data_IF_330654508354
#
_entry.id   IF_330654508354
#
_cell.length_a   1.000
_cell.length_b   1.000
_cell.length_c   1.000
_cell.angle_alpha   90.00
_cell.angle_beta   90.00
_cell.angle_gamma   90.00
#
_symmetry.space_group_name_H-M   'P 1'
#
loop_
_entity.id
_entity.type
_entity.pdbx_description
1 polymer ?
#
# COMPACT_ATOMS: atom_id res chain seq x y z
N UNK A 1 58.03 3.66 53.20
CA UNK A 1 59.16 2.94 53.15
C UNK A 1 59.37 2.22 52.11
N UNK A 2 60.42 2.72 51.18
CA UNK A 2 61.73 1.92 50.48
C UNK A 2 61.10 1.60 48.99
N UNK A 3 60.93 2.28 48.14
CA UNK A 3 61.84 2.21 46.94
C UNK A 3 61.35 0.99 45.73
N UNK A 4 60.94 1.06 44.57
CA UNK A 4 61.78 1.00 43.32
C UNK A 4 61.69 -0.29 42.68
N UNK A 5 62.43 -0.59 41.47
CA UNK A 5 62.84 0.07 40.37
C UNK A 5 62.27 -0.78 39.27
N UNK A 6 62.30 -0.38 37.72
CA UNK A 6 62.89 -0.33 37.09
C UNK A 6 62.72 -1.65 35.32
N UNK A 7 62.88 -1.78 34.33
CA UNK A 7 62.82 -2.81 33.42
C UNK A 7 62.20 -2.27 31.85
N UNK A 8 62.96 -1.54 31.27
CA UNK A 8 62.61 -1.34 29.88
C UNK A 8 63.22 -2.40 28.62
N UNK A 9 62.39 -2.27 27.44
CA UNK A 9 62.61 -3.17 26.42
C UNK A 9 62.81 -4.12 25.79
N UNK A 10 62.06 -4.70 24.30
CA UNK A 10 62.00 -3.93 23.00
C UNK A 10 60.93 -5.31 22.51
N UNK A 11 59.85 -3.70 22.24
CA UNK A 11 59.91 -3.99 20.53
C UNK A 11 59.76 -5.56 19.24
N UNK A 12 58.40 -5.58 18.84
CA UNK A 12 58.35 -5.98 18.18
C UNK A 12 57.12 -5.63 17.65
N UNK A 13 57.32 -4.82 16.53
CA UNK A 13 56.24 -4.59 14.83
C UNK A 13 55.08 -5.39 14.42
N UNK A 14 54.34 -4.24 14.33
CA UNK A 14 53.88 -4.27 13.17
C UNK A 14 51.98 -5.25 13.25
N UNK A 15 50.78 -3.78 12.83
CA UNK A 15 49.83 -4.33 11.89
C UNK A 15 49.53 -2.82 12.00
N UNK A 16 49.78 -2.29 11.17
CA UNK A 16 48.99 -1.00 10.17
C UNK A 16 47.69 -1.17 9.76
N UNK A 17 46.93 -1.23 10.40
CA UNK A 17 45.74 -0.11 9.11
C UNK A 17 44.31 0.10 9.82
N UNK A 18 44.51 2.07 9.98
CA UNK A 18 44.50 2.88 9.43
C UNK A 18 42.78 2.91 9.47
N UNK A 19 42.29 3.75 10.29
CA UNK A 19 41.61 4.81 10.59
C UNK A 19 40.51 4.87 8.73
N UNK A 20 39.71 4.50 8.42
CA UNK A 20 38.75 5.12 7.77
C UNK A 20 37.42 5.43 8.45
N UNK A 21 37.56 7.04 8.32
CA UNK A 21 36.12 7.87 8.48
C UNK A 21 34.84 7.61 7.45
N UNK A 22 33.89 6.85 8.03
CA UNK A 22 32.80 6.60 7.55
C UNK A 22 31.83 7.69 7.64
N UNK A 23 31.91 8.63 6.29
CA UNK A 23 31.29 9.37 5.93
C UNK A 23 30.04 8.96 6.10
N UNK A 24 28.76 9.10 7.04
CA UNK A 24 27.48 9.12 6.40
C UNK A 24 26.85 9.95 5.68
N UNK A 25 26.99 9.34 4.08
CA UNK A 25 25.87 10.12 3.30
C UNK A 25 24.60 10.25 3.95
N UNK A 26 24.41 11.25 4.58
CA UNK A 26 23.06 11.46 5.03
C UNK A 26 22.24 11.93 3.28
N UNK A 27 21.53 11.34 3.18
CA UNK A 27 20.72 11.53 1.29
C UNK A 27 19.46 10.96 1.84
N UNK A 28 18.93 12.69 1.52
CA UNK A 28 17.47 13.24 1.51
C UNK A 28 17.19 12.25 0.61
N UNK A 29 16.87 11.22 0.69
CA UNK A 29 15.59 10.60 -0.69
C UNK A 29 14.66 11.17 -0.96
N UNK A 30 14.30 12.25 -2.16
CA UNK A 30 13.49 13.26 -2.43
C UNK A 30 11.97 12.43 -2.68
N UNK A 31 10.91 12.28 -1.66
CA UNK A 31 9.55 12.30 -1.98
C UNK A 31 9.54 12.60 -3.57
N UNK A 32 9.51 11.58 -4.77
CA UNK A 32 9.01 11.83 -5.44
C UNK A 32 9.50 10.55 -6.14
N UNK A 33 8.95 9.39 -6.01
CA UNK A 33 9.60 8.34 -7.81
C UNK A 33 8.67 7.26 -7.77
N UNK A 34 7.21 7.68 -8.20
CA UNK A 34 5.87 6.89 -9.25
C UNK A 34 5.28 7.70 -10.05
N UNK A 35 5.74 8.92 -10.34
CA UNK A 35 5.08 9.57 -10.85
C UNK A 35 5.68 9.06 -12.48
N UNK A 36 5.44 7.64 -12.86
CA UNK A 36 5.21 7.83 -14.77
C UNK A 36 4.46 7.15 -15.26
N UNK A 37 3.24 8.01 -15.25
CA UNK A 37 2.18 8.19 -15.81
C UNK A 37 1.19 9.31 -16.11
N UNK A 38 2.13 10.53 -16.99
CA UNK A 38 1.29 11.40 -17.84
C UNK A 38 0.84 10.79 -18.99
N UNK A 39 -0.16 10.41 -18.97
CA UNK A 39 -0.67 10.14 -20.13
C UNK A 39 -1.41 11.26 -21.27
N UNK A 40 -0.76 11.52 -22.05
CA UNK A 40 -1.27 12.50 -23.21
C UNK A 40 -2.36 11.46 -24.20
N UNK A 41 -3.12 11.69 -24.36
CA UNK A 41 -4.58 10.95 -25.05
C UNK A 41 -4.10 11.56 -26.84
N UNK A 42 -4.16 10.77 -27.59
CA UNK A 42 -4.22 11.49 -28.93
C UNK A 42 -5.16 10.34 -29.63
N UNK A 43 -6.25 11.50 -30.04
CA UNK A 43 -7.25 9.92 -31.09
C UNK A 43 -6.75 10.50 -32.13
N UNK A 44 -6.91 9.11 -33.06
CA UNK A 44 -6.17 8.50 -34.35
C UNK A 44 -6.63 7.65 -34.83
N UNK A 45 -7.89 7.28 -35.73
CA UNK A 45 -8.59 6.82 -36.36
C UNK A 45 -7.87 5.58 -37.32
N UNK A 46 -8.56 4.83 -37.83
CA UNK A 46 -8.67 3.52 -38.43
C UNK A 46 -7.85 3.20 -39.62
N UNK A 47 -7.06 2.12 -39.71
CA UNK A 47 -6.28 1.77 -40.13
C UNK A 47 -5.61 0.71 -41.23
N UNK A 48 -6.70 -0.50 -41.24
CA UNK A 48 -6.78 -2.11 -41.82
C UNK A 48 -5.55 -2.71 -42.63
N UNK A 49 -4.76 -3.24 -42.58
CA UNK A 49 -4.17 -4.08 -43.71
C UNK A 49 -3.69 -5.55 -43.07
N UNK A 50 -3.96 -6.52 -43.63
CA UNK A 50 -3.73 -8.14 -43.71
C UNK A 50 -1.83 -8.47 -43.67
N UNK A 51 -1.48 -9.31 -42.93
CA UNK A 51 -0.73 -10.21 -43.89
C UNK A 51 0.44 -10.73 -42.96
N UNK A 52 0.46 -12.04 -42.80
CA UNK A 52 1.82 -13.20 -42.61
C UNK A 52 3.00 -12.84 -42.54
N UNK A 53 3.85 -13.47 -41.34
CA UNK A 53 4.77 -14.88 -41.32
C UNK A 53 6.05 -14.46 -41.08
N UNK A 54 6.35 -15.51 -39.92
CA UNK A 54 7.87 -16.14 -38.79
C UNK A 54 8.87 -15.50 -39.49
N UNK A 55 9.22 -15.34 -38.18
CA UNK A 55 10.66 -15.80 -37.85
C UNK A 55 11.08 -15.81 -36.38
N UNK A 56 11.36 -17.57 -35.86
CA UNK A 56 12.06 -17.92 -34.53
C UNK A 56 13.37 -17.06 -34.66
N UNK A 57 13.82 -16.43 -34.12
CA UNK A 57 15.01 -15.90 -33.67
C UNK A 57 15.28 -14.91 -32.27
N UNK A 58 16.01 -15.69 -31.32
CA UNK A 58 16.83 -15.23 -30.32
C UNK A 58 15.90 -14.18 -28.74
N UNK A 59 15.83 -15.21 -27.69
CA UNK A 59 15.53 -14.53 -26.20
C UNK A 59 15.94 -13.15 -26.44
N UNK A 60 15.42 -12.51 -26.31
CA UNK A 60 14.95 -10.55 -26.54
C UNK A 60 14.08 -10.68 -26.41
N UNK A 61 12.98 -10.39 -25.21
CA UNK A 61 11.84 -9.94 -25.26
C UNK A 61 11.43 -9.11 -26.06
N UNK A 62 10.36 -8.93 -26.79
CA UNK A 62 10.08 -7.78 -27.92
C UNK A 62 9.18 -6.93 -26.96
N UNK A 63 9.65 -5.59 -26.84
CA UNK A 63 8.68 -4.39 -26.07
C UNK A 63 7.49 -4.56 -26.32
N UNK A 64 6.79 -4.85 -25.08
CA UNK A 64 5.33 -4.65 -25.42
C UNK A 64 4.67 -3.54 -24.72
N UNK A 65 3.64 -3.19 -25.79
CA UNK A 65 3.10 -1.72 -25.95
C UNK A 65 1.97 -2.07 -24.72
N UNK A 66 1.82 -1.16 -23.52
CA UNK A 66 1.12 -1.61 -22.74
C UNK A 66 -0.71 -0.91 -23.48
N UNK A 67 -1.04 -0.45 -24.22
CA UNK A 67 -2.29 -0.13 -25.19
C UNK A 67 -2.60 -1.49 -25.48
N UNK A 68 -1.97 -2.21 -26.05
CA UNK A 68 -2.07 -3.23 -26.75
C UNK A 68 -2.18 -5.03 -25.76
N UNK A 69 -1.80 -4.47 -24.30
CA UNK A 69 -1.53 -5.71 -23.89
C UNK A 69 -3.36 -5.98 -22.83
N UNK A 70 -3.68 -7.09 -22.79
CA UNK A 70 -4.76 -7.94 -22.14
C UNK A 70 -4.91 -7.29 -20.84
N UNK A 71 -6.09 -6.51 -20.63
CA UNK A 71 -5.91 -6.30 -18.86
C UNK A 71 -6.65 -7.46 -18.00
N UNK A 72 -5.58 -7.73 -16.87
CA UNK A 72 -6.09 -8.32 -15.51
C UNK A 72 -7.35 -8.37 -14.88
N UNK A 73 -8.13 -9.19 -15.00
CA UNK A 73 -9.60 -9.53 -13.99
C UNK A 73 -9.75 -9.43 -12.77
N UNK A 74 -9.86 -8.47 -11.89
CA UNK A 74 -9.97 -8.39 -10.26
C UNK A 74 -11.26 -8.84 -9.85
N UNK A 75 -11.11 -9.67 -8.70
CA UNK A 75 -12.12 -9.36 -8.20
C UNK A 75 -12.13 -9.12 -6.03
N UNK A 76 -12.56 -7.71 -5.97
CA UNK A 76 -11.76 -7.85 -4.61
C UNK A 76 -12.35 -8.54 -3.30
N UNK A 77 -14.03 -8.87 -4.09
CA UNK A 77 -15.39 -9.22 -3.23
C UNK A 77 -15.63 -10.78 -3.34
N UNK A 78 -14.36 -11.50 -3.80
CA UNK A 78 -14.40 -12.83 -3.75
C UNK A 78 -14.02 -13.37 -2.36
N UNK A 79 -14.77 -14.93 -1.76
CA UNK A 79 -13.98 -15.72 -0.71
C UNK A 79 -12.95 -15.43 -0.87
N UNK A 80 -12.18 -15.73 -1.56
CA UNK A 80 -10.43 -15.53 -1.41
C UNK A 80 -9.97 -14.21 -1.68
N UNK A 81 -10.21 -13.54 -1.90
CA UNK A 81 -9.66 -11.79 -1.57
C UNK A 81 -10.79 -11.06 -0.26
N UNK A 82 -11.79 -11.62 0.02
CA UNK A 82 -12.65 -10.33 0.99
C UNK A 82 -12.62 -10.89 2.27
N UNK A 83 -12.76 -10.39 3.74
CA UNK A 83 -12.27 -10.71 4.64
C UNK A 83 -14.04 -10.16 5.07
N UNK A 84 -13.90 -8.83 5.53
CA UNK A 84 -15.34 -8.33 5.68
C UNK A 84 -16.28 -8.04 4.96
N UNK A 85 -15.60 -7.72 3.43
CA UNK A 85 -16.50 -7.41 2.18
C UNK A 85 -16.15 -8.64 1.33
N UNK A 86 -17.16 -9.54 1.22
CA UNK A 86 -16.98 -11.00 1.28
C UNK A 86 -18.73 -10.53 -0.01
N UNK A 87 -18.75 -10.60 -1.12
CA UNK A 87 -20.10 -10.57 -2.05
C UNK A 87 -20.67 -11.94 -1.57
N UNK A 88 -22.53 -11.07 -1.56
CA UNK A 88 -23.29 -12.15 -0.86
C UNK A 88 -24.47 -11.87 -1.75
N UNK A 89 -25.34 -12.78 -1.78
CA UNK A 89 -26.91 -12.77 -2.32
C UNK A 89 -27.72 -11.45 -1.19
N UNK A 90 -27.00 -11.02 -0.10
CA UNK A 90 -27.45 -9.93 1.00
C UNK A 90 -26.78 -8.71 0.79
N UNK A 91 -26.22 -8.80 0.19
CA UNK A 91 -24.90 -7.34 -0.29
C UNK A 91 -24.93 -6.98 -1.60
N UNK A 92 -25.19 -5.72 -2.31
CA UNK A 92 -24.54 -4.88 -3.47
C UNK A 92 -23.11 -4.66 -3.86
N UNK A 93 -22.48 -5.64 -3.52
CA UNK A 93 -21.25 -5.38 -3.69
C UNK A 93 -20.93 -5.68 -5.13
N UNK A 94 -20.23 -4.76 -5.84
CA UNK A 94 -19.84 -4.95 -7.27
C UNK A 94 -19.64 -6.66 -7.64
N UNK A 95 -19.69 -6.84 -9.05
CA UNK A 95 -19.57 -8.29 -9.37
C UNK A 95 -17.91 -8.39 -9.92
N UNK A 96 -17.40 -9.36 -10.04
CA UNK A 96 -15.88 -9.94 -10.69
C UNK A 96 -16.12 -8.69 -11.96
N UNK A 97 -14.44 -8.16 -11.30
CA UNK A 97 -13.82 -7.08 -12.53
C UNK A 97 -14.81 -5.83 -12.93
N UNK A 98 -16.16 -5.84 -11.98
CA UNK A 98 -17.10 -4.49 -12.41
C UNK A 98 -16.57 -3.25 -11.63
N UNK A 99 -16.26 -2.01 -12.22
CA UNK A 99 -15.51 -0.94 -11.55
C UNK A 99 -16.45 -0.80 -10.45
N UNK A 100 -15.54 -0.61 -9.48
CA UNK A 100 -16.49 0.09 -7.63
C UNK A 100 -15.90 1.33 -7.74
N UNK A 101 -16.62 1.57 -7.02
CA UNK A 101 -17.16 3.55 -6.94
C UNK A 101 -17.09 3.62 -5.04
N UNK A 102 -15.37 3.52 -4.82
CA UNK A 102 -15.01 3.73 -3.36
C UNK A 102 -15.67 5.15 -2.99
N UNK A 103 -16.11 6.14 -3.51
CA UNK A 103 -16.95 7.09 -2.80
C UNK A 103 -18.53 6.88 -2.11
N UNK A 104 -18.76 5.49 -2.30
CA UNK A 104 -20.08 5.41 -1.88
C UNK A 104 -19.83 4.52 -0.54
N UNK A 105 -20.88 4.76 0.32
CA UNK A 105 -20.97 2.77 0.94
C UNK A 105 -21.15 1.71 0.69
N UNK A 106 -20.67 0.71 1.16
CA UNK A 106 -19.45 0.61 2.22
C UNK A 106 -18.13 1.14 2.63
N UNK A 107 -18.06 1.68 1.75
CA UNK A 107 -16.65 2.12 1.42
C UNK A 107 -15.89 3.04 1.86
N UNK A 108 -17.05 4.17 1.80
CA UNK A 108 -16.40 5.55 2.88
C UNK A 108 -17.12 5.39 4.43
N UNK A 109 -16.08 5.61 5.69
CA UNK A 109 -16.76 5.89 6.70
C UNK A 109 -16.49 7.38 7.01
N UNK A 110 -17.72 7.76 8.09
CA UNK A 110 -16.97 9.01 9.13
C UNK A 110 -17.54 8.27 10.86
N UNK A 111 -16.09 9.37 11.30
CA UNK A 111 -16.10 8.98 12.62
C UNK A 111 -15.30 10.15 13.57
N UNK A 112 -14.55 10.11 14.34
CA UNK A 112 -13.63 11.27 15.22
C UNK A 112 -11.95 10.66 14.93
N UNK A 113 -11.17 11.74 15.10
CA UNK A 113 -9.85 11.92 15.06
C UNK A 113 -9.53 11.65 16.63
N UNK A 114 -7.93 11.78 16.90
CA UNK A 114 -7.52 11.90 18.38
C UNK A 114 -8.31 12.54 19.08
N UNK A 115 -7.95 14.20 18.28
CA UNK A 115 -9.17 15.32 19.42
C UNK A 115 -10.47 15.43 19.20
N UNK A 116 -10.85 14.71 18.64
CA UNK A 116 -12.64 14.78 18.66
C UNK A 116 -12.63 15.45 17.14
N UNK A 117 -12.17 15.64 16.33
CA UNK A 117 -12.07 16.19 14.87
C UNK A 117 -12.67 14.90 14.20
N UNK A 118 -13.60 15.78 12.85
CA UNK A 118 -14.89 14.99 12.13
C UNK A 118 -13.64 14.09 11.11
N UNK A 119 -13.25 12.63 11.22
CA UNK A 119 -12.27 12.06 9.83
C UNK A 119 -13.25 11.73 8.95
N UNK A 120 -12.85 11.44 7.87
CA UNK A 120 -13.38 10.50 6.89
C UNK A 120 -12.54 9.65 6.12
N UNK A 121 -12.58 8.32 6.29
CA UNK A 121 -11.57 7.16 5.68
C UNK A 121 -12.11 6.31 4.95
N UNK A 122 -11.61 5.56 4.08
CA UNK A 122 -12.19 4.33 3.18
C UNK A 122 -11.88 3.34 3.70
N UNK A 123 -12.36 2.22 3.34
CA UNK A 123 -12.28 1.04 3.61
C UNK A 123 -12.12 0.08 3.11
N UNK A 124 -10.38 -0.50 2.60
CA UNK A 124 -10.37 -1.32 1.89
C UNK A 124 -10.37 -3.10 1.98
N UNK A 125 -10.69 -3.16 3.19
CA UNK A 125 -10.95 -4.48 3.83
C UNK A 125 -9.68 -4.87 4.57
N UNK A 126 -9.78 -6.05 4.88
CA UNK A 126 -8.44 -6.57 6.22
C UNK A 126 -6.95 -7.13 5.40
N UNK A 127 -5.93 -5.97 5.56
CA UNK A 127 -5.14 -6.25 5.25
C UNK A 127 -3.63 -6.98 6.27
N UNK A 128 -3.15 -7.96 6.02
CA UNK A 128 -2.00 -8.46 7.03
C UNK A 128 -0.98 -7.07 6.61
N UNK A 129 -0.53 -7.69 8.00
CA UNK A 129 0.89 -6.14 8.43
C UNK A 129 2.17 -6.93 7.22
N UNK A 130 2.36 -7.97 6.38
CA UNK A 130 3.62 -8.12 5.49
C UNK A 130 3.16 -7.60 4.10
N UNK A 131 4.27 -6.85 3.86
CA UNK A 131 3.75 -6.44 2.06
C UNK A 131 4.00 -7.49 1.11
N UNK A 132 3.14 -6.64 -0.06
CA UNK A 132 3.55 -7.37 -1.30
C UNK A 132 5.15 -6.50 -2.08
N UNK A 133 5.80 -7.12 -2.80
CA UNK A 133 6.87 -6.68 -3.37
C UNK A 133 6.24 -5.83 -4.78
N UNK A 134 6.84 -4.95 -5.06
CA UNK A 134 6.18 -4.15 -6.53
C UNK A 134 7.94 -3.62 -6.63
N UNK A 135 7.88 -4.12 -7.78
CA UNK A 135 9.09 -3.82 -8.80
C UNK A 135 9.39 -2.57 -9.60
N UNK A 136 10.48 -1.38 -8.89
CA UNK A 136 10.41 -0.29 -9.84
C UNK A 136 11.77 -0.25 -10.82
N UNK A 137 12.21 -0.29 -12.12
CA UNK A 137 13.14 -0.39 -12.64
C UNK A 137 13.73 0.52 -12.69
N UNK A 138 15.08 0.55 -12.33
CA UNK A 138 15.84 2.08 -12.76
C UNK A 138 17.61 1.52 -13.89
N UNK A 139 17.85 2.55 -14.15
CA UNK A 139 18.84 2.18 -15.03
C UNK A 139 20.16 2.99 -14.08
N UNK A 140 21.35 1.61 -14.43
CA UNK A 140 22.33 1.57 -13.68
C UNK A 140 22.77 3.03 -12.70
N UNK A 141 23.09 3.59 -11.65
CA UNK A 141 23.16 4.79 -11.28
C UNK A 141 22.09 6.06 -11.44
N UNK A 142 21.17 5.94 -11.93
CA UNK A 142 20.32 6.60 -11.62
C UNK A 142 19.25 6.88 -10.52
N UNK A 143 18.62 7.97 -9.77
CA UNK A 143 17.54 7.47 -9.10
C UNK A 143 16.17 7.94 -9.25
N UNK A 144 15.96 7.74 -10.37
CA UNK A 144 14.33 7.78 -10.45
C UNK A 144 14.34 6.85 -11.56
N UNK A 145 12.95 6.58 -11.38
CA UNK A 145 12.39 5.05 -12.40
C UNK A 145 12.58 5.41 -13.39
N UNK A 146 12.66 4.65 -14.47
CA UNK A 146 13.12 4.36 -16.03
C UNK A 146 11.43 4.64 -16.70
N UNK A 147 11.91 6.08 -17.19
CA UNK A 147 10.27 6.33 -17.92
C UNK A 147 9.79 5.26 -18.99
N UNK A 148 8.05 5.70 -19.12
CA UNK A 148 7.35 5.00 -19.76
C UNK A 148 7.91 2.83 -19.09
N UNK A 149 7.93 2.87 -18.43
CA UNK A 149 8.36 1.11 -17.69
C UNK A 149 7.23 2.01 -16.51
N UNK A 150 6.14 0.40 -16.54
CA UNK A 150 5.47 0.31 -15.91
C UNK A 150 6.06 -0.23 -14.86
N UNK A 151 5.75 -0.13 -13.18
CA UNK A 151 5.94 -1.03 -12.05
C UNK A 151 5.45 -2.56 -12.68
N UNK A 152 6.04 -3.43 -11.72
CA UNK A 152 5.70 -5.10 -12.01
C UNK A 152 4.83 -5.50 -10.42
N UNK A 153 4.02 -5.98 -10.78
CA UNK A 153 3.56 -6.72 -9.41
C UNK A 153 3.46 -8.49 -9.59
N UNK A 154 3.34 -9.56 -8.95
CA UNK A 154 3.19 -10.48 -8.88
C UNK A 154 1.81 -11.53 -8.06
N UNK A 155 1.17 -10.13 -7.70
CA UNK A 155 -0.46 -10.96 -6.70
C UNK A 155 -1.31 -9.89 -7.05
N UNK A 156 -2.08 -10.59 -7.03
CA UNK A 156 -3.64 -9.73 -7.65
C UNK A 156 -4.51 -10.08 -6.18
N UNK A 157 -5.56 -9.08 -5.68
CA UNK A 157 -6.62 -10.00 -4.92
C UNK A 157 -6.92 -11.04 -5.40
N UNK A 158 -7.05 -11.59 -4.10
CA UNK A 158 -7.09 -13.17 -3.87
C UNK A 158 -5.73 -14.42 -4.25
N UNK A 159 -5.11 -13.78 -4.00
CA UNK A 159 -3.83 -14.71 -4.48
C UNK A 159 -2.76 -14.69 -3.12
N UNK A 160 -2.55 -15.48 -3.16
CA UNK A 160 -1.14 -15.85 -1.46
C UNK A 160 -0.30 -14.81 -1.12
N UNK A 161 -0.79 -14.09 -0.18
CA UNK A 161 0.56 -12.75 0.13
C UNK A 161 0.10 -11.62 -0.29
N UNK A 162 -1.35 -11.15 -1.48
CA UNK A 162 -1.63 -10.09 -1.75
C UNK A 162 -1.59 -9.08 -0.61
N UNK A 163 -1.32 -8.08 -0.74
CA UNK A 163 -1.51 -6.97 0.00
C UNK A 163 -1.67 -5.84 -0.66
N UNK A 164 -2.36 -4.53 -0.22
CA UNK A 164 -2.73 -3.33 -1.06
C UNK A 164 -1.03 -2.43 -0.19
N UNK A 165 -0.60 -2.80 0.55
CA UNK A 165 0.98 -2.25 0.89
C UNK A 165 1.96 -2.98 0.36
N UNK A 166 2.53 -2.09 -0.70
CA UNK A 166 3.43 -2.45 -0.98
C UNK A 166 4.72 -2.15 -1.15
N UNK A 167 6.23 -3.03 -0.82
CA UNK A 167 7.11 -2.41 -0.51
C UNK A 167 8.21 -2.37 -2.31
N UNK A 168 8.39 -1.19 -2.13
CA UNK A 168 9.10 -0.73 -3.69
C UNK A 168 10.39 -1.77 -3.16
N UNK A 169 10.92 -2.24 -4.50
CA UNK A 169 11.96 -3.04 -4.63
C UNK A 169 12.52 -2.57 -5.68
N UNK A 170 13.68 -1.93 -6.19
CA UNK A 170 14.36 -1.29 -7.36
C UNK A 170 15.35 -2.54 -7.82
N UNK A 171 14.96 -2.74 -9.60
CA UNK A 171 15.41 -3.57 -10.22
C UNK A 171 16.28 -2.56 -10.83
N UNK A 172 17.53 -2.94 -11.23
CA UNK A 172 18.85 -2.44 -12.05
C UNK A 172 18.79 -2.85 -13.36
N UNK A 173 18.54 -2.17 -14.26
CA UNK A 173 18.56 -2.57 -15.81
C UNK A 173 20.12 -1.67 -16.65
N UNK A 174 20.13 -2.36 -18.17
CA UNK A 174 21.43 -2.38 -18.47
C UNK A 174 20.89 -1.35 -18.84
N UNK A 175 22.08 0.11 -19.63
CA UNK A 175 22.03 1.10 -20.06
C UNK A 175 20.86 1.08 -21.85
N UNK A 176 20.77 -0.24 -22.37
CA UNK A 176 20.41 -0.86 -23.38
C UNK A 176 19.32 -1.10 -23.23
N UNK A 177 18.53 -1.10 -21.91
CA UNK A 177 17.09 -2.11 -21.76
C UNK A 177 16.23 -1.08 -22.23
N UNK A 178 15.15 -1.35 -22.80
CA UNK A 178 14.08 -0.86 -23.58
C UNK A 178 12.59 -0.86 -22.77
N UNK A 179 11.98 -0.05 -22.46
CA UNK A 179 11.35 0.02 -21.21
C UNK A 179 9.56 -1.14 -21.64
N UNK A 180 9.07 -1.56 -20.84
CA UNK A 180 8.35 -2.51 -21.07
C UNK A 180 8.77 -3.77 -21.90
N UNK A 181 10.19 -4.11 -21.62
CA UNK A 181 10.66 -5.41 -22.15
C UNK A 181 10.24 -6.73 -20.76
N UNK A 182 10.35 -6.12 -19.87
CA UNK A 182 9.70 -7.02 -18.84
C UNK A 182 8.13 -6.61 -18.16
N UNK A 183 7.45 -7.75 -18.07
CA UNK A 183 5.94 -7.88 -17.95
C UNK A 183 5.60 -8.46 -16.68
N UNK A 184 6.56 -9.02 -15.84
CA UNK A 184 6.50 -10.30 -15.02
C UNK A 184 7.45 -10.43 -14.45
N UNK A 185 7.78 -10.88 -12.65
CA UNK A 185 8.87 -11.13 -12.17
C UNK A 185 9.62 -12.23 -12.77
N UNK A 186 8.70 -13.30 -13.69
CA UNK A 186 9.84 -14.10 -14.25
C UNK A 186 10.59 -13.57 -15.09
N UNK A 187 10.03 -12.14 -15.92
CA UNK A 187 11.32 -11.88 -17.36
C UNK A 187 12.11 -11.30 -16.26
N UNK A 188 12.10 -10.81 -14.89
CA UNK A 188 12.91 -10.09 -13.97
C UNK A 188 13.87 -10.64 -13.55
N UNK A 189 13.47 -12.43 -13.78
CA UNK A 189 14.27 -12.87 -13.10
C UNK A 189 15.00 -14.01 -14.05
N UNK A 190 14.40 -14.37 -15.47
CA UNK A 190 14.91 -14.73 -16.81
C UNK A 190 16.10 -13.25 -17.26
N UNK A 191 15.96 -12.26 -16.77
CA UNK A 191 17.04 -10.71 -17.44
C UNK A 191 17.94 -10.99 -16.30
N UNK A 192 18.22 -12.06 -15.47
CA UNK A 192 19.27 -11.87 -13.90
C UNK A 192 19.43 -10.50 -13.65
N UNK A 193 18.31 -9.74 -13.60
CA UNK A 193 18.33 -8.17 -13.06
C UNK A 193 18.91 -8.33 -11.54
N UNK A 194 19.61 -7.23 -11.32
CA UNK A 194 19.98 -7.03 -9.83
C UNK A 194 18.34 -6.58 -8.95
N UNK A 195 18.12 -7.37 -8.07
CA UNK A 195 17.14 -6.59 -7.09
C UNK A 195 17.05 -5.94 -6.00
N UNK A 196 16.73 -4.84 -4.93
CA UNK A 196 17.65 -4.31 -3.88
C UNK A 196 16.10 -3.90 -3.24
N UNK A 197 15.65 -4.58 -1.99
CA UNK A 197 14.40 -3.79 -1.25
C UNK A 197 14.78 -2.60 -0.52
N UNK A 198 13.93 -1.78 -0.67
CA UNK A 198 14.32 -0.71 0.01
C UNK A 198 13.76 -0.60 0.89
N UNK A 199 13.21 0.72 2.00
CA UNK A 199 12.78 0.58 3.10
C UNK A 199 11.11 1.67 2.48
N UNK A 200 10.75 1.68 1.44
CA UNK A 200 9.84 2.66 1.15
C UNK A 200 8.36 1.35 0.50
N UNK A 201 7.23 2.33 2.02
CA UNK A 201 6.04 1.43 1.60
C UNK A 201 5.17 2.43 0.63
N UNK A 202 4.38 1.74 -0.24
CA UNK A 202 3.15 2.38 -1.25
C UNK A 202 1.91 1.62 -0.47
N UNK A 203 0.62 2.39 -0.48
CA UNK A 203 -0.51 2.31 0.21
C UNK A 203 -1.09 2.12 -1.66
N UNK A 204 -0.85 0.81 -2.54
CA UNK A 204 -1.80 0.63 -3.67
C UNK A 204 -2.63 -0.55 -3.95
N UNK A 205 -3.85 0.00 -3.42
CA UNK A 205 -5.22 -1.00 -3.72
C UNK A 205 -5.29 -1.52 -5.38
N UNK A 206 -4.80 -2.84 -5.67
CA UNK A 206 -5.45 -3.21 -6.53
C UNK A 206 -6.68 -3.38 -6.56
N UNK A 207 -7.56 -2.62 -8.14
CA UNK A 207 -8.92 -3.00 -8.10
C UNK A 207 -8.85 -2.93 -9.95
N UNK A 208 -10.43 -3.66 -10.38
CA UNK A 208 -10.58 -3.50 -11.53
C UNK A 208 -10.66 -1.74 -12.22
N UNK A 209 -10.08 -2.36 -13.26
CA UNK A 209 -10.22 -1.11 -14.34
C UNK A 209 -11.87 0.04 -14.07
N UNK A 210 -11.04 1.01 -14.25
CA UNK A 210 -12.49 2.31 -14.31
C UNK A 210 -12.72 2.60 -13.10
N UNK A 211 -12.35 1.72 -11.58
CA UNK A 211 -12.52 2.38 -10.43
C UNK A 211 -12.35 3.68 -9.71
N UNK A 212 -13.36 4.40 -8.89
CA UNK A 212 -12.97 5.46 -8.43
C UNK A 212 -12.75 5.84 -7.16
N UNK A 213 -12.10 6.34 -6.61
CA UNK A 213 -11.50 7.00 -5.18
C UNK A 213 -11.85 8.17 -5.43
N UNK A 214 -12.31 9.30 -5.10
CA UNK A 214 -12.09 10.70 -5.68
C UNK A 214 -11.68 11.39 -4.72
N UNK A 215 -11.37 11.15 -3.11
CA UNK A 215 -11.43 11.61 -1.72
C UNK A 215 -9.97 11.97 -1.31
N UNK A 216 -8.86 12.45 -1.18
CA UNK A 216 -7.68 12.51 -0.61
C UNK A 216 -7.20 13.57 0.14
N UNK A 217 -6.34 13.04 1.64
CA UNK A 217 -5.98 14.05 2.16
C UNK A 217 -4.72 14.87 1.56
N UNK A 218 -4.88 16.12 1.21
CA UNK A 218 -3.77 17.18 0.47
C UNK A 218 -4.09 16.94 -1.17
N UNK A 219 -3.36 17.35 -2.36
CA UNK A 219 -3.10 17.43 -3.28
C UNK A 219 -3.02 16.36 -4.42
N UNK A 220 -3.42 14.92 -3.55
CA UNK A 220 -3.09 13.82 -4.58
C UNK A 220 -3.58 13.49 -5.75
N UNK A 221 -3.26 12.85 -7.12
CA UNK A 221 -3.74 12.14 -7.91
C UNK A 221 -4.93 11.19 -7.07
N UNK A 222 -5.97 11.22 -8.24
CA UNK A 222 -7.32 10.66 -7.79
C UNK A 222 -7.41 9.40 -9.56
N UNK A 223 -6.59 9.27 -10.09
CA UNK A 223 -6.50 8.45 -11.32
C UNK A 223 -6.15 6.76 -11.02
N UNK A 224 -6.20 6.11 -11.76
CA UNK A 224 -5.56 4.81 -11.50
C UNK A 224 -4.40 4.83 -12.25
N UNK A 225 -3.28 4.04 -11.33
CA UNK A 225 -2.23 3.87 -11.97
C UNK A 225 -2.09 2.35 -12.54
N UNK A 226 -1.54 2.07 -14.05
CA UNK A 226 -1.39 1.32 -14.12
C UNK A 226 0.09 0.22 -13.98
N UNK A 227 -0.19 -0.78 -13.79
CA UNK A 227 1.16 -1.69 -13.89
C UNK A 227 1.32 -2.81 -14.29
N UNK A 228 2.39 -3.60 -14.85
CA UNK A 228 2.67 -5.54 -14.81
C UNK A 228 2.20 -6.33 -14.52
N UNK A 229 1.33 -7.14 -14.62
CA UNK A 229 1.34 -8.64 -13.57
C UNK A 229 1.23 -9.67 -14.86
N UNK A 230 2.07 -10.30 -14.84
CA UNK A 230 2.04 -11.85 -15.66
C UNK A 230 1.75 -11.14 -17.58
N UNK A 231 2.99 -9.92 -17.75
CA UNK A 231 2.27 -9.84 -19.14
C UNK A 231 0.87 -9.19 -19.85
N UNK A 232 0.15 -8.63 -18.26
CA UNK A 232 -1.06 -8.36 -18.60
C UNK A 232 -1.18 -6.87 -17.73
N UNK A 233 -2.05 -5.98 -17.90
CA UNK A 233 -2.24 -4.59 -17.33
C UNK A 233 -2.88 -4.56 -16.36
N UNK A 234 -2.20 -4.06 -14.94
CA UNK A 234 -3.36 -4.49 -13.98
C UNK A 234 -3.19 -2.53 -13.36
N UNK A 235 -4.63 -2.55 -12.86
CA UNK A 235 -4.98 -1.06 -12.11
C UNK A 235 -4.94 -1.18 -10.77
N UNK A 236 -4.35 0.21 -10.04
CA UNK A 236 -4.20 0.45 -8.06
C UNK A 236 -4.26 1.70 -8.47
N UNK A 237 -4.96 2.28 -6.99
CA UNK A 237 -4.96 3.18 -6.89
C UNK A 237 -3.43 3.71 -6.00
N UNK A 238 -2.78 4.91 -5.93
CA UNK A 238 -1.91 5.39 -5.26
C UNK A 238 -2.45 6.93 -3.79
N UNK A 239 -2.49 5.74 -2.75
CA UNK A 239 -2.35 6.81 -1.64
C UNK A 239 -0.88 7.43 -1.09
N UNK A 240 -1.49 8.74 -0.86
CA UNK A 240 -0.14 9.27 -0.25
C UNK A 240 -0.51 10.71 0.62
N UNK A 241 -1.29 10.30 1.70
CA UNK A 241 -1.27 10.81 2.49
C UNK A 241 -0.50 10.67 3.65
N UNK A 242 0.95 10.09 3.76
CA UNK A 242 2.02 10.01 4.27
C UNK A 242 2.88 9.37 3.71
N UNK A 243 4.12 9.50 3.78
CA UNK A 243 5.01 8.29 3.76
C UNK A 243 5.21 7.53 4.56
N UNK A 244 5.29 6.12 3.85
CA UNK A 244 5.52 5.01 4.54
C UNK A 244 6.98 4.74 4.26
N UNK A 245 7.14 3.78 5.44
CA UNK A 245 8.46 2.86 5.66
C UNK A 245 8.25 1.79 6.43
N UNK A 246 8.76 0.35 5.54
CA UNK A 246 8.68 -0.77 6.38
C UNK A 246 9.41 -0.70 7.94
N UNK A 247 8.72 -1.19 8.74
CA UNK A 247 9.27 -1.36 10.28
C UNK A 247 9.11 -2.50 10.47
N UNK A 248 10.97 -3.35 11.42
CA UNK A 248 11.05 -4.63 11.21
C UNK A 248 10.16 -5.54 10.12
N UNK A 249 10.27 -5.00 8.77
CA UNK A 249 9.70 -5.88 8.03
C UNK A 249 8.46 -6.09 7.47
N UNK A 250 7.17 -5.03 8.30
CA UNK A 250 6.04 -5.18 8.36
C UNK A 250 5.61 -3.44 8.12
N UNK A 251 4.06 -3.32 7.52
CA UNK A 251 3.54 -2.21 7.53
C UNK A 251 3.55 -2.10 9.34
N UNK A 252 3.46 -0.38 9.51
CA UNK A 252 3.43 0.08 10.40
C UNK A 252 1.81 0.10 10.98
N UNK A 253 1.30 0.52 12.04
CA UNK A 253 0.09 0.35 12.32
C UNK A 253 -0.38 1.17 13.39
N UNK A 254 -1.69 1.59 13.04
CA UNK A 254 -2.11 2.91 14.28
C UNK A 254 -3.82 2.37 14.67
N UNK A 255 -3.97 2.11 15.69
CA UNK A 255 -5.14 1.91 16.50
C UNK A 255 -6.09 2.26 15.96
N UNK A 256 -7.26 1.86 15.69
CA UNK A 256 -8.76 2.47 15.54
C UNK A 256 -9.66 1.79 16.85
N UNK A 257 -10.65 2.44 17.35
CA UNK A 257 -11.61 2.23 18.14
C UNK A 257 -13.10 1.83 17.36
N UNK A 258 -13.29 0.74 17.76
CA UNK A 258 -14.76 0.91 16.90
C UNK A 258 -15.54 0.43 18.02
N UNK A 259 -17.18 0.45 17.41
CA UNK A 259 -18.25 -0.78 17.98
C UNK A 259 -19.55 -0.83 17.06
N UNK A 260 -20.09 -1.98 17.21
CA UNK A 260 -20.94 -2.41 16.51
C UNK A 260 -22.38 -2.36 16.95
N UNK A 261 -23.47 -2.86 15.85
CA UNK A 261 -24.71 -3.02 16.44
C UNK A 261 -25.29 -3.98 17.47
N UNK A 262 -24.35 -5.12 17.52
CA UNK A 262 -24.08 -6.21 18.75
C UNK A 262 -22.98 -6.78 18.97
N UNK A 263 -22.70 -6.59 19.91
CA UNK A 263 -21.43 -6.71 21.02
C UNK A 263 -20.70 -7.97 20.15
N UNK A 264 -19.29 -8.57 19.65
CA UNK A 264 -18.42 -9.36 19.67
C UNK A 264 -19.13 -10.38 20.52
N UNK A 265 -19.29 -11.81 19.95
CA UNK A 265 -19.57 -12.93 20.85
C UNK A 265 -21.05 -13.01 21.45
N UNK A 266 -22.33 -12.16 21.08
CA UNK A 266 -23.66 -12.04 20.73
C UNK A 266 -24.18 -12.55 18.97
N UNK A 267 -25.34 -13.38 19.57
CA UNK A 267 -25.91 -14.03 18.14
C UNK A 267 -26.20 -12.73 16.69
N UNK A 268 -25.06 -12.85 15.78
CA UNK A 268 -25.09 -11.73 14.84
C UNK A 268 -24.08 -10.67 14.99
N UNK A 269 -23.27 -10.52 16.44
CA UNK A 269 -22.31 -9.69 16.78
C UNK A 269 -21.50 -9.17 15.93
N UNK A 270 -20.51 -8.31 16.12
CA UNK A 270 -19.49 -7.87 15.33
C UNK A 270 -19.79 -7.12 13.89
N UNK A 271 -18.87 -7.71 12.80
CA UNK A 271 -18.66 -6.69 11.62
C UNK A 271 -20.02 -7.31 10.94
N UNK A 272 -20.79 -8.31 11.01
CA UNK A 272 -21.90 -8.33 10.29
C UNK A 272 -23.02 -7.28 11.34
N UNK A 273 -23.30 -7.43 12.27
CA UNK A 273 -24.01 -6.18 12.54
C UNK A 273 -23.56 -4.71 12.02
N UNK A 274 -23.07 -4.22 11.20
CA UNK A 274 -22.33 -3.04 11.12
C UNK A 274 -21.89 -2.38 12.55
N UNK A 275 -21.14 -0.88 12.21
CA UNK A 275 -21.02 -0.18 13.36
C UNK A 275 -22.21 0.73 14.15
N UNK A 276 -21.92 0.83 14.65
CA UNK A 276 -23.08 1.76 15.38
C UNK A 276 -23.03 3.11 15.03
N UNK A 277 -24.14 4.01 14.40
CA UNK A 277 -24.36 4.81 14.02
C UNK A 277 -25.72 6.23 14.41
N UNK A 278 -25.38 7.32 14.32
CA UNK A 278 -26.21 8.26 15.31
C UNK A 278 -27.44 8.36 14.76
N UNK A 279 -28.60 8.05 15.67
CA UNK A 279 -30.06 8.61 15.10
C UNK A 279 -30.01 9.38 13.85
N UNK A 280 -30.57 9.04 13.01
CA UNK A 280 -31.05 10.19 11.65
C UNK A 280 -29.29 10.46 10.82
N UNK A 281 -28.32 9.64 11.19
CA UNK A 281 -27.55 9.82 9.81
C UNK A 281 -26.33 8.63 10.11
N UNK A 282 -25.43 8.76 9.58
CA UNK A 282 -24.46 7.56 9.00
C UNK A 282 -22.98 7.88 10.15
N UNK A 283 -23.09 8.79 10.34
CA UNK A 283 -21.80 9.24 11.46
C UNK A 283 -21.41 7.90 12.54
N UNK A 284 -20.19 7.13 12.77
CA UNK A 284 -20.12 6.35 13.57
C UNK A 284 -19.50 7.22 14.80
N UNK A 285 -19.30 6.40 16.17
CA UNK A 285 -18.20 6.62 16.93
C UNK A 285 -16.68 5.90 17.00
N UNK A 286 -16.68 5.81 15.82
CA UNK A 286 -15.37 4.94 15.33
C UNK A 286 -13.86 6.41 15.13
N UNK A 287 -13.43 5.83 16.34
CA UNK A 287 -11.77 6.39 16.91
C UNK A 287 -10.69 6.18 15.84
N UNK A 288 -10.38 7.02 15.17
CA UNK A 288 -8.89 6.83 15.19
C UNK A 288 -7.44 7.42 16.06
N UNK A 289 -6.41 6.69 16.07
CA UNK A 289 -5.62 7.15 17.23
C UNK A 289 -4.63 8.02 16.55
N UNK A 290 -4.59 8.09 15.40
CA UNK A 290 -3.82 9.14 14.89
C UNK A 290 -4.26 9.44 13.00
N UNK A 291 -3.93 10.74 12.50
CA UNK A 291 -4.65 11.53 11.65
C UNK A 291 -3.21 11.64 10.39
N UNK A 292 -3.27 11.86 9.24
CA UNK A 292 -2.44 12.21 8.87
C UNK A 292 -1.52 13.70 9.05
N UNK A 293 -0.31 13.38 9.16
CA UNK A 293 0.95 14.47 9.85
C UNK A 293 1.25 14.46 11.62
N UNK A 294 0.33 13.44 11.42
CA UNK A 294 0.59 12.86 13.05
C UNK A 294 1.88 11.82 13.36
N UNK A 295 2.96 12.16 14.32
CA UNK A 295 3.99 10.94 14.46
C UNK A 295 3.56 9.64 14.65
N UNK A 296 3.89 8.54 13.41
CA UNK A 296 3.44 7.11 13.38
C UNK A 296 2.18 7.30 12.89
N UNK A 297 1.36 8.03 12.30
CA UNK A 297 -0.01 7.71 11.43
C UNK A 297 0.64 6.56 10.62
N UNK A 298 -0.40 5.72 10.50
CA UNK A 298 -0.10 4.80 9.26
C UNK A 298 -1.97 4.49 9.04
N UNK A 299 -2.04 4.66 7.92
CA UNK A 299 -3.04 3.68 7.06
C UNK A 299 -3.57 2.21 7.17
N UNK A 300 -2.96 1.62 7.67
CA UNK A 300 -3.09 0.22 8.31
C UNK A 300 -3.30 0.45 9.78
N UNK A 301 -5.04 -0.19 10.08
CA UNK A 301 -5.33 0.36 11.46
C UNK A 301 -5.58 -0.92 12.44
N UNK A 302 -5.00 -0.95 13.50
CA UNK A 302 -5.62 -2.12 14.58
C UNK A 302 -6.58 -2.17 14.80
N UNK A 303 -7.72 -3.04 15.00
CA UNK A 303 -8.97 -2.94 15.09
C UNK A 303 -9.07 -3.22 17.12
N UNK A 304 -9.49 -2.11 17.41
CA UNK A 304 -9.83 -2.66 19.02
C UNK A 304 -11.56 -2.25 19.40
N UNK A 305 -11.75 -2.90 19.68
CA UNK A 305 -13.69 -3.07 19.98
C UNK A 305 -14.33 -2.88 21.53
N UNK A 306 -14.81 -1.64 21.04
CA UNK A 306 -15.59 -1.21 22.76
C UNK A 306 -16.87 -1.43 22.92
N UNK A 307 -17.30 -1.81 23.70
CA UNK A 307 -19.08 -1.69 24.10
C UNK A 307 -20.08 -0.99 23.55
N UNK A 308 -20.72 -0.99 22.74
CA UNK A 308 -21.48 -0.27 22.38
C UNK A 308 -22.32 0.40 23.23
N UNK A 309 -22.79 0.15 25.03
CA UNK A 309 -23.32 0.54 25.80
C UNK A 309 -22.59 2.02 25.59
N UNK A 310 -21.20 1.86 25.59
CA UNK A 310 -20.46 3.10 25.57
C UNK A 310 -20.42 4.45 24.75
N UNK A 311 -21.44 4.05 23.29
CA UNK A 311 -21.17 4.89 22.22
C UNK A 311 -21.20 6.43 22.13
N UNK A 312 -22.16 6.98 23.03
CA UNK A 312 -22.92 8.09 23.67
C UNK A 312 -21.90 8.82 24.23
N UNK A 313 -20.61 8.42 24.74
CA UNK A 313 -19.69 9.02 25.90
C UNK A 313 -18.70 8.90 24.59
N UNK A 314 -18.46 8.13 23.76
CA UNK A 314 -16.86 7.99 23.38
C UNK A 314 -17.08 9.63 21.60
N UNK A 315 -15.98 10.00 21.92
CA UNK A 315 -15.82 11.47 20.73
C UNK A 315 -14.61 11.73 20.66
N UNK A 316 -13.26 10.98 21.18
CA UNK A 316 -12.33 11.37 21.05
C UNK A 316 -11.53 10.26 21.09
N UNK A 317 -9.95 9.83 21.67
CA UNK A 317 -9.31 8.74 21.72
C UNK A 317 -9.58 9.12 23.18
N UNK A 318 -9.28 10.07 23.94
CA UNK A 318 -9.37 9.68 25.70
C UNK A 318 -10.31 9.19 25.91
N UNK A 319 -12.14 9.66 25.67
CA UNK A 319 -13.27 8.57 26.09
C UNK A 319 -12.85 7.62 25.15
N UNK A 320 -12.30 7.07 23.91
CA UNK A 320 -12.15 5.69 23.26
C UNK A 320 -11.87 4.82 24.14
N UNK A 321 -10.71 5.32 24.83
CA UNK A 321 -9.49 4.67 25.58
C UNK A 321 -9.97 4.12 27.17
N UNK A 322 -10.67 5.39 27.70
CA UNK A 322 -11.76 5.37 28.64
C UNK A 322 -12.83 4.01 28.69
N UNK A 323 -13.66 3.72 27.16
CA UNK A 323 -14.89 2.95 27.26
C UNK A 323 -14.30 1.44 27.72
N UNK A 324 -15.31 0.95 27.39
CA UNK A 324 -15.35 -0.64 28.01
C UNK A 324 -14.90 -1.13 27.20
N UNK A 325 -13.50 -1.82 26.78
CA UNK A 325 -13.15 -2.62 25.78
C UNK A 325 -13.37 -4.31 26.03
N UNK A 326 -13.95 -4.92 24.78
CA UNK A 326 -14.29 -6.35 24.78
C UNK A 326 -13.38 -6.70 23.93
N UNK A 327 -12.68 -6.21 23.10
CA UNK A 327 -11.56 -7.02 22.38
C UNK A 327 -10.55 -6.05 21.94
N UNK A 328 -9.37 -6.65 21.50
CA UNK A 328 -8.21 -5.70 21.02
C UNK A 328 -7.55 -6.15 20.05
N UNK A 329 -7.03 -5.59 18.80
CA UNK A 329 -5.97 -6.37 17.56
C UNK A 329 -6.88 -7.41 17.22
N UNK A 330 -8.04 -7.41 16.81
CA UNK A 330 -8.95 -8.16 16.56
C UNK A 330 -8.35 -8.30 15.34
N UNK A 331 -7.90 -7.79 13.74
CA UNK A 331 -7.55 -7.46 12.60
C UNK A 331 -7.17 -6.27 12.42
N UNK A 332 -6.42 -6.48 11.37
CA UNK A 332 -6.17 -5.21 10.75
C UNK A 332 -6.86 -4.71 9.44
N UNK A 333 -7.25 -3.21 9.37
CA UNK A 333 -7.20 -3.02 7.88
C UNK A 333 -6.71 -1.74 7.35
N UNK A 334 -7.26 -1.66 6.30
CA UNK A 334 -6.40 -0.23 4.99
C UNK A 334 -8.15 0.42 5.39
N UNK A 335 -7.75 1.93 5.47
CA UNK A 335 -8.49 2.99 5.90
C UNK A 335 -7.46 3.74 5.82
N UNK A 336 -7.44 4.57 4.78
CA UNK A 336 -6.57 5.87 4.55
C UNK A 336 -7.42 6.84 4.54
N UNK A 337 -6.96 7.51 5.90
CA UNK A 337 -7.82 9.22 6.09
C UNK A 337 -7.45 10.19 5.19
N UNK A 338 -8.90 10.67 4.58
CA UNK A 338 -8.96 11.50 3.47
C UNK A 338 -9.31 12.70 3.67
N UNK A 339 -9.82 13.04 4.79
CA UNK A 339 -10.29 14.21 5.31
C UNK A 339 -10.32 13.90 6.96
N UNK A 340 -10.17 15.40 7.28
CA UNK A 340 -9.76 15.27 9.41
C UNK A 340 -10.36 17.51 8.87
N UNK A 341 -11.45 16.97 9.84
CA UNK A 341 -11.63 18.28 9.79
C UNK A 341 -11.69 19.49 10.68
N UNK A 342 -12.22 20.27 11.08
CA UNK A 342 -11.87 21.19 12.50
C UNK A 342 -12.23 20.91 13.56
N UNK A 343 -11.97 20.83 14.71
CA UNK A 343 -12.38 20.45 15.85
C UNK A 343 -14.04 21.32 16.65
#
# INVERSE_FOLDING_TARGET
MYIAIGGHSEDVMSRHETRRQLLAKTGTLGLALMAGCMGNGSTGTDGTSDGMNRSETDGTGDVTDPGDAPRTRIDRFSDAAGTLMVRSDANELPEPNEPIDFDQKPFVTEGFGPDGEMVTYYNFDVQPTTPAPIYALFREGEETPLEDQRNIIDVIPGDEGYNDFWHVHEVTVPADYEANTATSVQDLQDGGYDITATDVLKNCPVVPDGSTASLRHGEGDTGLVEGWYEGQIVSYFLFEETPLTVTDGSVPVSPIYVTFNENPGEDGGGPPSGFVTEDGGDRTHNVVATVPNDDGYSPLWSINVYDNADFASVSDLESATAATLLESDVATVNCPVVSVGTP
#
